data_IF_950822894974
#
_entry.id   IF_950822894974
#
_cell.length_a   1.000
_cell.length_b   1.000
_cell.length_c   1.000
_cell.angle_alpha   90.00
_cell.angle_beta   90.00
_cell.angle_gamma   90.00
#
_symmetry.space_group_name_H-M   'P 1'
#
loop_
_entity.id
_entity.type
_entity.pdbx_description
1 polymer ?
#
# COMPACT_ATOMS: atom_id res chain seq x y z
N UNK A 1 -33.60 14.25 11.40
CA UNK A 1 -33.23 13.08 11.23
C UNK A 1 -31.94 13.54 10.01
N UNK A 2 -32.21 14.76 9.18
CA UNK A 2 -30.42 14.98 8.43
C UNK A 2 -29.54 15.71 9.38
N UNK A 3 -29.54 15.81 10.84
CA UNK A 3 -29.03 16.57 11.65
C UNK A 3 -28.12 15.54 12.12
N UNK A 4 -28.64 14.41 12.89
CA UNK A 4 -28.39 13.09 13.20
C UNK A 4 -27.20 11.82 11.81
N UNK A 5 -27.83 12.55 10.83
CA UNK A 5 -27.45 11.52 10.01
C UNK A 5 -26.15 13.05 9.73
N UNK A 6 -25.60 13.88 10.11
CA UNK A 6 -24.32 14.54 9.79
C UNK A 6 -23.65 14.36 10.96
N UNK A 7 -24.15 14.42 12.35
CA UNK A 7 -23.39 14.42 13.07
C UNK A 7 -22.76 12.57 13.26
N UNK A 8 -23.29 11.66 12.80
CA UNK A 8 -22.92 10.12 12.12
C UNK A 8 -21.75 10.48 11.29
N UNK A 9 -22.09 11.13 10.33
CA UNK A 9 -21.36 11.25 9.09
C UNK A 9 -19.69 12.22 9.62
N UNK A 10 -19.83 12.88 10.94
CA UNK A 10 -18.25 13.62 11.70
C UNK A 10 -18.07 12.60 12.59
N UNK A 11 -18.55 11.37 13.15
CA UNK A 11 -18.07 10.82 13.99
C UNK A 11 -18.11 8.92 13.57
N UNK A 12 -18.39 9.08 12.35
CA UNK A 12 -18.11 7.16 11.70
C UNK A 12 -16.47 6.93 11.72
N UNK A 13 -15.17 7.89 11.85
CA UNK A 13 -14.35 7.53 12.30
C UNK A 13 -13.80 6.70 13.62
N UNK A 14 -14.95 7.13 14.73
CA UNK A 14 -14.82 6.45 16.05
C UNK A 14 -15.73 5.34 16.29
N UNK A 15 -16.92 5.50 15.56
CA UNK A 15 -17.90 4.26 15.64
C UNK A 15 -17.57 3.35 14.90
N UNK A 16 -17.13 3.07 13.80
CA UNK A 16 -16.75 1.87 12.59
C UNK A 16 -15.50 1.46 13.57
N UNK A 17 -14.55 1.76 14.11
CA UNK A 17 -13.59 1.02 14.88
C UNK A 17 -14.16 -0.22 15.93
N UNK A 18 -15.45 0.73 16.55
CA UNK A 18 -16.22 -0.03 17.69
C UNK A 18 -16.75 -1.33 17.22
N UNK A 19 -17.68 -0.77 15.79
CA UNK A 19 -18.44 -1.78 15.40
C UNK A 19 -17.28 -2.65 14.81
N UNK A 20 -16.49 -2.65 14.43
CA UNK A 20 -15.33 -3.67 13.60
C UNK A 20 -15.21 -4.75 14.79
N UNK A 21 -15.30 -4.33 15.90
CA UNK A 21 -14.76 -5.18 17.24
C UNK A 21 -15.96 -5.58 17.73
N UNK A 22 -17.02 -5.25 17.75
CA UNK A 22 -18.33 -5.83 18.06
C UNK A 22 -18.67 -6.78 17.44
N UNK A 23 -18.80 -6.63 15.76
CA UNK A 23 -18.82 -7.55 14.81
C UNK A 23 -17.88 -8.74 15.14
N UNK A 24 -16.29 -8.39 15.26
CA UNK A 24 -15.81 -9.16 15.31
C UNK A 24 -15.82 -10.48 16.42
N UNK A 25 -16.28 -10.01 17.61
CA UNK A 25 -16.54 -10.55 18.43
C UNK A 25 -18.34 -11.71 17.94
N UNK A 26 -18.82 -11.09 17.29
CA UNK A 26 -20.04 -11.91 16.84
C UNK A 26 -19.82 -12.79 15.94
N UNK A 27 -19.15 -12.69 15.42
CA UNK A 27 -18.24 -13.59 13.98
C UNK A 27 -17.14 -14.35 14.77
N UNK A 28 -16.67 -14.35 15.84
CA UNK A 28 -15.63 -15.22 15.73
C UNK A 28 -15.32 -16.57 16.32
N UNK A 29 -15.30 -17.56 15.16
CA UNK A 29 -15.46 -18.99 14.88
C UNK A 29 -16.70 -19.52 14.70
N UNK A 30 -17.40 -18.60 14.15
CA UNK A 30 -18.36 -19.01 13.45
C UNK A 30 -18.94 -19.15 11.78
N UNK A 31 -19.05 -19.73 11.31
CA UNK A 31 -19.69 -19.64 9.80
C UNK A 31 -20.81 -18.46 9.36
N UNK A 32 -20.14 -17.66 8.76
CA UNK A 32 -20.96 -16.89 8.00
C UNK A 32 -22.03 -16.79 6.67
N UNK A 33 -22.85 -16.85 6.46
CA UNK A 33 -24.17 -16.52 5.54
C UNK A 33 -23.28 -15.77 4.70
N UNK A 34 -23.75 -15.79 3.32
CA UNK A 34 -23.09 -14.74 2.51
C UNK A 34 -23.30 -12.96 2.93
N UNK A 35 -24.62 -13.21 3.04
CA UNK A 35 -25.14 -11.31 3.52
C UNK A 35 -24.12 -10.68 4.56
N UNK A 36 -24.52 -12.01 5.66
CA UNK A 36 -23.26 -11.24 6.82
C UNK A 36 -21.54 -11.34 6.32
N UNK A 37 -21.28 -11.88 5.49
CA UNK A 37 -20.00 -11.37 5.15
C UNK A 37 -19.59 -10.56 4.17
N UNK A 38 -20.57 -10.44 3.55
CA UNK A 38 -20.93 -8.73 2.67
C UNK A 38 -21.38 -7.65 4.00
N UNK A 39 -21.87 -7.45 5.15
CA UNK A 39 -21.59 -6.70 6.17
C UNK A 39 -20.43 -6.78 6.42
N UNK A 40 -19.63 -7.63 7.05
CA UNK A 40 -18.39 -7.74 7.56
C UNK A 40 -17.35 -7.09 6.38
N UNK A 41 -17.68 -7.39 5.22
CA UNK A 41 -16.24 -6.99 4.29
C UNK A 41 -15.99 -5.43 4.03
N UNK A 42 -17.94 -4.97 4.22
CA UNK A 42 -18.24 -3.22 4.55
C UNK A 42 -17.66 -2.93 5.36
N UNK A 43 -17.46 -3.55 6.85
CA UNK A 43 -17.13 -2.33 8.01
C UNK A 43 -15.72 -3.06 8.03
N UNK A 44 -15.07 -4.32 7.50
CA UNK A 44 -13.78 -4.19 6.97
C UNK A 44 -13.23 -3.03 6.24
N UNK A 45 -13.28 -2.90 5.26
CA UNK A 45 -13.30 -1.34 4.69
C UNK A 45 -13.18 -0.48 4.92
N UNK A 46 -14.41 0.14 5.81
CA UNK A 46 -14.63 0.98 6.54
C UNK A 46 -13.41 1.34 8.19
N UNK A 47 -13.35 0.13 8.43
CA UNK A 47 -12.38 -0.15 9.54
C UNK A 47 -11.18 0.53 9.17
N UNK A 48 -10.61 0.43 8.02
CA UNK A 48 -9.30 0.91 7.28
C UNK A 48 -9.52 1.72 6.88
N UNK A 49 -10.44 2.74 6.38
CA UNK A 49 -10.33 4.24 5.80
C UNK A 49 -10.46 4.67 7.46
N UNK A 50 -10.95 3.99 8.40
CA UNK A 50 -10.70 4.40 9.72
C UNK A 50 -9.56 4.80 10.82
N UNK A 51 -8.54 3.35 10.26
CA UNK A 51 -7.37 3.49 10.57
C UNK A 51 -6.80 4.20 10.17
N UNK A 52 -6.52 4.36 8.54
CA UNK A 52 -5.53 5.50 8.26
C UNK A 52 -6.07 6.95 8.69
N UNK A 53 -7.27 7.06 8.95
CA UNK A 53 -7.68 8.20 9.41
C UNK A 53 -6.67 8.75 10.61
N UNK A 54 -7.15 8.01 11.84
CA UNK A 54 -6.23 8.28 13.10
C UNK A 54 -4.74 7.79 13.35
N UNK A 55 -4.10 7.55 12.07
CA UNK A 55 -2.95 7.82 12.02
C UNK A 55 -2.82 8.91 11.41
N UNK A 56 -3.62 9.39 10.11
CA UNK A 56 -3.02 11.32 9.97
C UNK A 56 -3.52 12.11 10.83
N UNK A 57 -4.00 11.66 11.91
CA UNK A 57 -4.47 12.72 13.27
C UNK A 57 -3.21 12.57 13.78
N UNK A 58 -2.36 11.34 14.03
CA UNK A 58 -1.33 11.32 15.06
C UNK A 58 -0.62 11.57 14.05
N UNK A 59 -0.38 11.76 13.13
CA UNK A 59 1.03 12.36 11.54
C UNK A 59 1.07 13.82 11.87
N UNK A 60 -0.28 14.74 11.91
CA UNK A 60 -0.39 15.86 11.84
C UNK A 60 0.05 16.39 12.98
N UNK A 61 -0.02 15.52 14.39
CA UNK A 61 0.73 16.12 15.54
C UNK A 61 1.59 15.90 15.77
N UNK A 62 2.59 14.98 15.19
CA UNK A 62 4.08 14.79 15.27
C UNK A 62 4.53 15.79 14.61
N UNK A 63 4.05 16.04 13.48
CA UNK A 63 4.28 17.44 12.48
C UNK A 63 5.24 16.62 11.62
N UNK A 64 5.99 17.33 10.35
CA UNK A 64 6.98 17.15 9.32
C UNK A 64 8.11 16.95 10.21
N UNK A 65 8.91 16.24 9.85
CA UNK A 65 8.44 15.27 8.40
C UNK A 65 8.30 13.75 9.44
N UNK A 66 8.28 13.89 10.64
CA UNK A 66 8.29 12.62 11.20
C UNK A 66 6.51 11.95 11.08
N UNK A 67 6.11 13.03 10.92
CA UNK A 67 4.31 12.63 10.45
C UNK A 67 4.11 11.39 9.45
N UNK A 68 4.96 11.83 8.17
CA UNK A 68 4.55 10.80 6.87
C UNK A 68 5.22 9.90 7.40
N UNK A 69 5.83 9.45 8.04
CA UNK A 69 6.75 7.99 8.30
C UNK A 69 5.72 7.64 9.42
N UNK A 70 4.88 8.29 10.39
CA UNK A 70 4.10 7.60 10.88
C UNK A 70 2.79 7.13 10.44
N UNK A 71 2.25 7.34 9.41
CA UNK A 71 1.10 7.08 8.52
C UNK A 71 1.63 6.13 7.56
N UNK A 72 2.93 6.17 7.03
CA UNK A 72 3.70 4.65 5.90
C UNK A 72 3.72 3.62 7.47
N UNK A 73 3.72 3.72 8.44
CA UNK A 73 4.08 2.84 9.17
C UNK A 73 2.98 2.15 9.86
N UNK A 74 2.02 3.02 9.65
CA UNK A 74 0.74 2.20 10.47
C UNK A 74 -0.53 1.69 9.33
N UNK A 75 0.16 1.96 7.85
CA UNK A 75 -0.45 1.16 6.75
C UNK A 75 0.06 0.54 6.71
N UNK A 76 1.46 -0.04 7.08
CA UNK A 76 2.32 -1.41 6.60
C UNK A 76 2.04 -2.02 7.85
N UNK A 77 1.77 -1.47 8.82
CA UNK A 77 1.13 -3.19 9.89
C UNK A 77 -0.13 -3.29 9.41
N UNK A 78 -1.15 -2.79 8.98
CA UNK A 78 -2.17 -3.26 8.26
C UNK A 78 -1.91 -4.25 7.30
N UNK A 79 -1.24 -4.04 6.28
CA UNK A 79 -0.56 -4.65 5.50
C UNK A 79 -0.08 -6.21 6.03
N UNK A 80 0.68 -5.77 6.46
CA UNK A 80 1.89 -7.19 7.40
C UNK A 80 1.24 -7.63 8.25
N UNK A 81 0.20 -7.63 9.13
CA UNK A 81 -0.81 -8.21 9.87
C UNK A 81 -1.93 -9.10 8.84
N UNK A 82 -2.61 -8.33 7.71
CA UNK A 82 -3.23 -9.15 6.91
C UNK A 82 -2.26 -10.11 6.70
N UNK A 83 -1.09 -10.24 6.21
CA UNK A 83 -0.25 -10.80 5.35
C UNK A 83 -0.25 -12.03 6.29
N UNK A 84 0.73 -11.88 7.22
CA UNK A 84 0.68 -12.84 8.28
C UNK A 84 -0.45 -13.80 8.93
N UNK A 85 -1.49 -13.12 9.19
CA UNK A 85 -2.63 -13.87 10.05
C UNK A 85 -3.02 -14.48 8.44
N UNK A 86 -3.33 -14.32 7.51
CA UNK A 86 -3.51 -15.14 5.99
C UNK A 86 -2.29 -16.25 6.00
N UNK A 87 -1.28 -16.19 6.34
CA UNK A 87 -0.17 -17.63 6.04
C UNK A 87 -0.06 -17.92 6.97
N UNK A 88 -0.68 -17.94 8.02
CA UNK A 88 -0.66 -18.71 9.49
C UNK A 88 -1.98 -19.40 9.26
N UNK A 89 -2.86 -19.28 8.86
CA UNK A 89 -3.97 -20.20 8.54
C UNK A 89 -4.05 -20.73 7.47
N UNK A 90 -3.53 -19.93 6.04
CA UNK A 90 -3.95 -20.97 4.18
C UNK A 90 -2.64 -21.89 4.65
N UNK A 91 -1.95 -22.29 4.83
CA UNK A 91 -1.06 -23.47 4.76
C UNK A 91 -0.58 -23.09 3.73
N UNK A 92 0.07 -24.36 2.55
CA UNK A 92 0.73 -24.49 1.85
C UNK A 92 0.07 -23.13 0.38
N UNK A 93 -1.12 -23.03 0.65
CA UNK A 93 -2.14 -22.10 -0.37
C UNK A 93 -1.33 -20.53 -0.32
N UNK A 94 -0.86 -20.01 0.84
CA UNK A 94 -0.40 -19.20 1.20
C UNK A 94 1.26 -19.01 1.20
N UNK A 95 1.37 -20.16 0.54
CA UNK A 95 2.85 -19.50 0.50
C UNK A 95 3.85 -18.37 -0.60
N UNK A 96 2.66 -18.09 -1.68
CA UNK A 96 3.01 -16.95 -2.65
C UNK A 96 2.52 -15.79 -2.05
N UNK A 97 1.71 -16.18 -0.90
CA UNK A 97 0.46 -15.24 -0.51
C UNK A 97 1.35 -13.43 -0.56
N UNK A 98 2.27 -13.73 0.63
CA UNK A 98 3.42 -12.32 0.78
C UNK A 98 3.79 -11.75 -0.36
N UNK A 99 4.06 -12.58 -1.41
CA UNK A 99 4.86 -11.99 -2.73
C UNK A 99 3.42 -11.20 -3.64
N UNK A 100 2.44 -12.25 -3.69
CA UNK A 100 1.39 -12.12 -4.52
C UNK A 100 0.95 -10.98 -4.10
N UNK A 101 1.02 -10.16 -2.61
CA UNK A 101 0.53 -9.26 -1.86
C UNK A 101 1.17 -7.95 -2.77
N UNK A 102 2.35 -8.24 -2.13
CA UNK A 102 3.82 -7.16 -2.03
C UNK A 102 3.77 -6.62 -3.55
N UNK A 103 3.67 -7.84 -4.61
CA UNK A 103 3.54 -7.57 -5.85
C UNK A 103 2.67 -6.67 -6.56
N UNK A 104 1.67 -7.22 -5.81
CA UNK A 104 0.30 -6.42 -6.25
C UNK A 104 0.31 -4.65 -5.83
N UNK A 105 0.87 -4.72 -4.72
CA UNK A 105 1.00 -3.40 -4.24
C UNK A 105 2.03 -2.60 -5.29
N UNK A 106 2.91 -3.19 -5.65
CA UNK A 106 4.02 -2.32 -6.92
C UNK A 106 3.08 -2.13 -7.36
N UNK A 107 2.61 -2.82 -8.16
CA UNK A 107 1.77 -2.97 -9.57
C UNK A 107 0.59 -1.44 -9.44
N UNK A 108 -0.10 -1.85 -8.06
CA UNK A 108 -1.25 -1.00 -8.51
C UNK A 108 -0.75 0.59 -8.33
N UNK A 109 0.15 0.74 -7.23
CA UNK A 109 1.34 2.16 -6.87
C UNK A 109 1.64 2.37 -8.23
N UNK A 110 2.68 1.91 -8.68
CA UNK A 110 3.52 2.45 -9.61
C UNK A 110 2.98 2.90 -10.90
N UNK A 111 1.87 1.59 -11.17
CA UNK A 111 1.13 2.42 -12.85
C UNK A 111 -0.44 2.29 -12.05
N UNK A 112 -1.24 2.00 -11.10
CA UNK A 112 -2.88 2.26 -10.97
C UNK A 112 -2.42 3.79 -10.77
N UNK A 113 -1.87 3.97 -9.68
CA UNK A 113 -2.13 5.19 -8.61
C UNK A 113 -1.20 6.43 -9.33
N UNK A 114 -0.18 5.86 -10.09
CA UNK A 114 0.81 7.19 -10.71
C UNK A 114 0.08 7.61 -11.71
N UNK A 115 -0.51 6.24 -12.41
CA UNK A 115 -1.24 6.12 -14.05
C UNK A 115 -2.22 7.21 -14.08
N UNK A 116 -3.32 6.77 -12.65
CA UNK A 116 -4.57 7.61 -12.45
C UNK A 116 -4.40 9.18 -12.07
N UNK A 117 -3.21 9.55 -11.35
CA UNK A 117 -2.39 10.90 -10.24
C UNK A 117 -2.47 11.45 -12.07
N UNK A 118 -1.33 11.22 -12.68
CA UNK A 118 -0.80 12.22 -14.02
C UNK A 118 -2.03 12.23 -14.98
N UNK A 119 -2.92 10.79 -14.90
CA UNK A 119 -3.93 11.17 -16.50
C UNK A 119 -4.70 12.56 -15.95
N UNK A 120 -5.21 12.19 -14.11
CA UNK A 120 -6.41 13.66 -13.38
C UNK A 120 -5.14 14.68 -13.97
N UNK A 121 -4.24 15.07 -13.32
CA UNK A 121 -3.55 15.79 -13.57
C UNK A 121 -3.26 16.93 -14.86
N UNK A 122 -2.89 15.77 -15.57
CA UNK A 122 -2.94 16.64 -16.84
C UNK A 122 -4.16 16.94 -17.88
N UNK A 123 -5.13 15.78 -17.43
CA UNK A 123 -6.14 16.43 -18.34
C UNK A 123 -6.72 17.66 -17.82
N UNK A 124 -6.55 18.43 -16.79
CA UNK A 124 -6.59 19.61 -16.30
C UNK A 124 -5.81 20.85 -16.69
N UNK A 125 -4.61 20.44 -16.58
CA UNK A 125 -3.42 21.36 -16.89
C UNK A 125 -2.72 21.27 -18.27
N UNK A 126 -3.29 20.17 -19.35
CA UNK A 126 -2.23 19.27 -20.57
C UNK A 126 -1.05 18.90 -19.75
N UNK A 127 -0.52 19.11 -18.90
CA UNK A 127 1.10 18.84 -18.46
C UNK A 127 0.60 18.15 -17.00
N UNK A 128 0.90 17.24 -16.57
CA UNK A 128 0.90 17.14 -14.98
C UNK A 128 2.94 17.51 -14.54
N UNK A 129 3.02 18.51 -14.20
CA UNK A 129 4.69 18.92 -13.29
C UNK A 129 4.85 18.14 -12.26
N UNK A 130 5.95 17.32 -12.13
CA UNK A 130 6.57 16.93 -11.41
C UNK A 130 8.20 17.11 -10.53
N UNK A 131 9.09 16.97 -9.12
CA UNK A 131 10.28 17.00 -9.58
C UNK A 131 10.93 15.84 -10.05
N UNK A 132 11.88 15.56 -11.03
CA UNK A 132 12.44 14.28 -11.78
C UNK A 132 13.31 13.45 -10.67
N UNK A 133 14.04 14.81 -9.89
CA UNK A 133 15.44 13.67 -8.54
C UNK A 133 14.55 13.40 -7.67
N UNK A 134 13.73 13.86 -6.97
CA UNK A 134 13.23 12.86 -5.54
C UNK A 134 12.37 11.86 -6.84
N UNK A 135 11.25 12.17 -7.54
CA UNK A 135 9.94 10.83 -7.80
C UNK A 135 11.41 9.69 -8.47
N UNK A 136 12.18 10.15 -9.50
CA UNK A 136 13.54 9.15 -9.98
C UNK A 136 14.19 8.34 -8.90
N UNK A 137 14.41 8.87 -7.76
CA UNK A 137 15.30 8.50 -6.58
C UNK A 137 14.02 7.66 -6.24
N UNK A 138 12.72 8.11 -5.68
CA UNK A 138 11.70 7.32 -5.12
C UNK A 138 11.53 5.83 -6.28
N UNK A 139 11.61 5.97 -7.38
CA UNK A 139 11.61 4.82 -8.92
C UNK A 139 12.29 3.91 -8.68
N UNK A 140 13.91 4.38 -8.11
CA UNK A 140 14.93 3.44 -8.63
C UNK A 140 15.31 2.83 -6.89
N UNK A 141 14.89 3.45 -6.09
CA UNK A 141 14.56 2.57 -4.84
C UNK A 141 13.32 1.40 -4.66
N UNK A 142 12.21 1.69 -5.41
CA UNK A 142 11.07 0.71 -5.61
C UNK A 142 11.73 -0.42 -6.63
N UNK A 143 12.44 0.01 -7.55
CA UNK A 143 12.79 -1.41 -8.49
C UNK A 143 13.93 -2.11 -7.80
N UNK A 144 14.99 -1.07 -7.36
CA UNK A 144 15.80 -1.85 -6.17
C UNK A 144 15.13 -3.12 -5.29
N UNK A 145 14.44 -2.03 -4.51
CA UNK A 145 14.15 -3.61 -3.74
C UNK A 145 13.24 -4.89 -4.18
N UNK A 146 12.41 -4.06 -5.06
CA UNK A 146 11.41 -5.50 -5.71
C UNK A 146 12.20 -6.31 -6.72
N UNK A 147 13.26 -5.99 -7.44
CA UNK A 147 13.71 -6.92 -7.57
C UNK A 147 15.12 -7.72 -6.74
N UNK A 148 15.57 -6.97 -5.90
CA UNK A 148 16.23 -7.62 -4.63
C UNK A 148 15.64 -8.58 -3.92
N UNK A 149 14.63 -8.37 -4.00
CA UNK A 149 13.36 -9.39 -2.57
C UNK A 149 12.54 -10.18 -3.45
N UNK A 150 12.04 -9.80 -4.75
CA UNK A 150 11.32 -10.78 -5.07
C UNK A 150 11.77 -10.97 -6.67
N UNK A 151 12.88 -10.81 -7.09
CA UNK A 151 13.24 -11.41 -8.81
C UNK A 151 14.89 -12.48 -8.24
N UNK A 152 15.28 -11.66 -7.21
CA UNK A 152 16.29 -12.44 -7.18
C UNK A 152 16.09 -13.56 -6.15
N UNK A 153 15.02 -14.23 -5.85
CA UNK A 153 15.19 -15.54 -5.00
C UNK A 153 14.85 -16.37 -6.48
N UNK A 154 14.20 -16.25 -7.57
CA UNK A 154 13.89 -16.97 -8.55
C UNK A 154 15.16 -17.31 -9.30
N UNK A 155 16.32 -16.21 -9.23
CA UNK A 155 17.48 -16.79 -9.55
C UNK A 155 18.76 -17.59 -8.89
N UNK A 156 18.73 -17.29 -7.83
CA UNK A 156 19.41 -18.27 -6.42
C UNK A 156 19.21 -19.43 -6.15
N UNK A 157 20.56 -20.27 -6.27
CA UNK A 157 20.57 -21.39 -6.33
C UNK A 157 20.88 -22.75 -4.84
N UNK A 158 20.87 -21.82 -3.69
CA UNK A 158 21.13 -22.15 -2.67
C UNK A 158 19.97 -23.04 -1.97
N UNK A 159 19.00 -22.72 -2.44
CA UNK A 159 17.84 -22.88 -1.70
C UNK A 159 16.74 -23.65 -2.94
N UNK A 160 16.06 -24.97 -3.10
CA UNK A 160 15.69 -25.20 -4.12
C UNK A 160 14.38 -24.39 -4.13
N UNK A 161 13.89 -24.14 -5.68
CA UNK A 161 13.02 -23.32 -5.99
C UNK A 161 13.27 -21.75 -5.50
N UNK A 162 12.01 -20.82 -6.00
CA UNK A 162 11.54 -19.47 -5.77
C UNK A 162 11.94 -18.85 -4.53
N UNK A 163 12.81 -19.60 -3.74
CA UNK A 163 13.04 -19.12 -2.34
C UNK A 163 14.31 -18.91 -1.72
N UNK A 164 14.33 -17.91 -1.12
CA UNK A 164 15.81 -17.55 -0.04
C UNK A 164 16.16 -18.20 0.93
N UNK A 165 17.37 -18.64 0.86
CA UNK A 165 18.09 -19.70 2.20
C UNK A 165 18.00 -18.17 2.95
N UNK A 166 18.21 -19.03 4.37
CA UNK A 166 17.88 -17.74 5.71
C UNK A 166 19.07 -16.61 5.94
N UNK A 167 20.37 -16.83 5.33
CA UNK A 167 21.54 -15.84 5.54
C UNK A 167 20.94 -14.79 3.66
N UNK A 168 20.58 -15.18 2.95
CA UNK A 168 19.95 -14.55 1.81
C UNK A 168 18.45 -13.42 2.53
N UNK A 169 17.83 -14.15 2.88
CA UNK A 169 16.63 -13.59 3.28
C UNK A 169 16.88 -12.86 4.20
N UNK A 170 17.81 -12.54 5.36
CA UNK A 170 18.43 -12.31 6.39
C UNK A 170 19.36 -10.60 5.57
N UNK A 171 19.67 -11.24 4.57
CA UNK A 171 20.28 -9.71 3.99
C UNK A 171 19.15 -9.38 3.07
N UNK A 172 18.31 -9.69 2.37
CA UNK A 172 17.14 -8.97 1.97
C UNK A 172 16.58 -7.81 2.95
N UNK A 173 16.25 -8.40 3.68
CA UNK A 173 15.23 -7.52 5.02
C UNK A 173 16.33 -6.58 5.43
N UNK A 174 17.54 -6.61 6.04
CA UNK A 174 18.39 -5.87 5.87
C UNK A 174 18.75 -4.53 5.01
N UNK A 175 19.03 -4.90 4.06
CA UNK A 175 19.12 -3.82 2.74
C UNK A 175 17.87 -3.60 2.68
N UNK A 176 16.76 -3.85 2.81
CA UNK A 176 15.19 -3.52 2.39
C UNK A 176 14.98 -2.33 3.55
N UNK A 177 15.41 -2.56 4.96
CA UNK A 177 15.30 -1.68 5.86
C UNK A 177 16.59 -0.82 5.72
N UNK A 178 17.59 -0.83 5.05
CA UNK A 178 18.50 0.53 4.77
C UNK A 178 18.24 1.31 3.82
N UNK A 179 17.42 0.38 2.91
CA UNK A 179 17.06 1.42 1.34
C UNK A 179 15.79 2.28 1.97
N UNK A 180 15.01 1.95 2.74
CA UNK A 180 13.66 2.65 3.45
C UNK A 180 14.07 3.71 4.26
N UNK A 181 15.48 3.71 5.04
CA UNK A 181 15.81 4.27 6.13
C UNK A 181 16.47 5.86 5.31
N UNK A 182 17.10 5.31 4.63
CA UNK A 182 17.83 6.12 3.22
C UNK A 182 16.93 7.05 2.47
N UNK A 183 15.78 6.29 2.21
CA UNK A 183 15.08 6.77 1.26
C UNK A 183 14.10 7.71 2.07
N UNK A 184 13.68 7.47 3.35
CA UNK A 184 12.92 8.25 4.28
C UNK A 184 13.71 9.81 4.97
N UNK A 185 15.05 9.42 5.29
CA UNK A 185 15.78 10.27 5.55
C UNK A 185 16.06 11.22 4.36
N UNK A 186 16.08 11.08 2.99
CA UNK A 186 16.67 11.83 1.93
C UNK A 186 15.11 12.75 1.80
N UNK A 187 14.14 11.80 1.75
CA UNK A 187 12.91 12.43 1.73
C UNK A 187 12.23 13.54 2.74
N UNK A 188 13.05 13.43 4.22
CA UNK A 188 12.63 13.81 5.17
C UNK A 188 13.48 15.12 5.80
N UNK A 189 14.56 15.07 5.43
CA UNK A 189 15.70 15.81 5.96
C UNK A 189 16.66 16.45 4.99
N UNK A 190 17.17 15.38 4.37
CA UNK A 190 18.19 15.92 2.91
C UNK A 190 18.08 16.56 2.12
N UNK A 191 17.19 16.24 1.16
CA UNK A 191 17.01 17.10 0.02
C UNK A 191 15.27 16.67 -0.15
N UNK A 192 14.21 17.39 1.37
CA UNK A 192 12.95 17.51 1.17
C UNK A 192 12.42 18.78 -0.05
N UNK A 193 13.12 19.57 -0.43
CA UNK A 193 13.12 20.38 -1.40
C UNK A 193 12.64 19.77 -2.76
N UNK A 194 13.14 18.39 -3.23
CA UNK A 194 13.03 17.55 -4.23
C UNK A 194 11.28 16.57 -3.83
N UNK A 195 10.69 16.84 -2.73
CA UNK A 195 9.80 16.04 -2.56
C UNK A 195 8.09 17.16 -2.33
N UNK A 196 8.80 18.84 -2.10
CA UNK A 196 7.82 19.59 -2.24
C UNK A 196 6.74 19.75 -3.26
N UNK A 197 5.53 20.06 -3.35
CA UNK A 197 4.69 20.49 -4.52
C UNK A 197 5.18 21.60 -5.01
N UNK A 198 4.80 21.26 -7.08
CA UNK A 198 5.24 21.93 -7.54
C UNK A 198 4.44 22.84 -8.35
N UNK A 199 4.35 23.97 -8.84
CA UNK A 199 3.26 24.76 -9.43
C UNK A 199 3.72 24.47 -11.02
N UNK A 200 2.84 24.95 -12.11
CA UNK A 200 2.67 24.70 -13.36
C UNK A 200 3.80 25.45 -13.98
N UNK A 201 4.70 26.07 -13.33
CA UNK A 201 6.14 26.81 -13.92
C UNK A 201 7.11 25.87 -13.24
N UNK A 202 7.06 25.13 -12.33
CA UNK A 202 7.99 24.07 -11.70
C UNK A 202 8.78 24.94 -10.51
N UNK A 203 7.92 26.03 -9.92
CA UNK A 203 8.19 26.67 -8.47
C UNK A 203 7.74 26.10 -7.36
N UNK A 204 8.30 25.76 -6.73
CA UNK A 204 7.51 25.30 -5.02
C UNK A 204 6.96 25.60 -4.71
N UNK A 205 6.24 24.88 -4.15
CA UNK A 205 4.72 25.66 -3.47
C UNK A 205 5.08 25.23 -1.79
N UNK A 206 5.90 25.79 -1.17
CA UNK A 206 5.89 26.24 -0.04
C UNK A 206 5.01 26.58 1.01
N UNK A 207 4.41 25.60 1.55
CA UNK A 207 3.09 25.62 2.48
C UNK A 207 3.22 25.24 3.94
N UNK A 208 4.38 25.97 4.42
CA UNK A 208 4.27 26.56 5.73
C UNK A 208 3.65 27.31 6.82
N UNK A 209 1.91 26.99 6.18
CA UNK A 209 0.40 27.25 7.09
C UNK A 209 0.62 26.27 7.83
N UNK A 210 1.14 26.48 9.31
CA UNK A 210 0.99 25.53 10.22
C UNK A 210 -0.66 25.83 10.80
N UNK A 211 -1.65 25.32 10.35
CA UNK A 211 -2.27 24.97 10.80
C UNK A 211 -2.21 24.21 12.01
N UNK A 212 -2.92 25.04 13.72
CA UNK A 212 -2.82 24.49 14.38
C UNK A 212 -2.71 22.43 15.08
N UNK A 213 -1.94 22.00 15.11
CA UNK A 213 -1.87 20.50 15.34
C UNK A 213 -3.02 19.87 16.21
N UNK A 214 -4.12 18.53 16.43
CA UNK A 214 -4.76 18.23 16.98
C UNK A 214 -4.16 18.60 18.24
N UNK A 215 -5.39 18.39 19.32
CA UNK A 215 -4.46 18.36 20.59
C UNK A 215 -4.05 17.37 21.05
N UNK A 216 -3.62 17.08 22.05
CA UNK A 216 -2.60 15.59 22.55
C UNK A 216 -4.00 14.65 23.23
N UNK A 217 -5.12 15.29 23.65
CA UNK A 217 -6.29 14.72 23.98
C UNK A 217 -6.64 13.54 22.49
N UNK A 218 -7.11 14.62 21.99
CA UNK A 218 -7.35 14.02 20.43
C UNK A 218 -6.28 13.04 19.40
N UNK A 219 -4.71 13.39 19.06
CA UNK A 219 -4.14 12.82 19.12
C UNK A 219 -4.01 11.28 20.18
N UNK A 220 -3.85 11.06 21.89
CA UNK A 220 -4.29 9.83 22.38
C UNK A 220 -5.34 9.05 22.19
N UNK A 221 -6.73 9.85 22.08
CA UNK A 221 -7.77 9.08 21.01
C UNK A 221 -7.74 8.47 20.09
N UNK A 222 -7.00 9.07 18.87
CA UNK A 222 -6.85 8.54 17.57
C UNK A 222 -5.78 7.35 18.22
N UNK A 223 -5.07 7.42 19.08
CA UNK A 223 -3.88 6.24 19.08
C UNK A 223 -4.59 4.74 19.46
N UNK A 224 -5.76 5.25 20.93
CA UNK A 224 -6.40 4.13 21.15
C UNK A 224 -7.34 3.52 19.69
N UNK A 225 -8.16 4.43 19.56
CA UNK A 225 -9.18 4.51 17.99
C UNK A 225 -8.23 3.38 17.11
N UNK A 226 -7.09 4.01 16.64
CA UNK A 226 -6.39 3.32 15.54
C UNK A 226 -5.76 1.54 16.31
N UNK A 227 -5.89 1.53 17.23
CA UNK A 227 -5.31 0.34 17.52
C UNK A 227 -6.38 -0.64 17.70
N UNK A 228 -7.68 0.07 18.18
CA UNK A 228 -9.24 -0.42 17.64
C UNK A 228 -9.54 -0.94 16.42
N UNK A 229 -8.99 -0.08 15.25
CA UNK A 229 -9.39 -0.30 14.04
C UNK A 229 -8.07 -1.67 13.72
N UNK A 230 -6.98 -1.65 14.01
CA UNK A 230 -6.39 -2.61 13.59
C UNK A 230 -6.48 -3.89 14.31
N UNK A 231 -6.81 -3.88 15.36
CA UNK A 231 -7.77 -5.32 15.65
C UNK A 231 -8.59 -5.78 15.13
N UNK A 232 -9.95 -4.64 14.96
CA UNK A 232 -11.12 -5.04 13.76
C UNK A 232 -10.58 -5.28 12.72
N UNK A 233 -9.49 -4.78 12.02
CA UNK A 233 -9.14 -5.18 10.19
C UNK A 233 -8.65 -6.04 10.69
N UNK A 234 -7.58 -6.78 11.29
CA UNK A 234 -7.06 -7.90 11.18
C UNK A 234 -8.20 -9.36 11.59
N UNK A 235 -9.00 -8.95 12.84
CA UNK A 235 -9.98 -10.25 12.79
C UNK A 235 -11.15 -10.05 11.59
N UNK A 236 -11.38 -8.88 11.08
CA UNK A 236 -12.85 -9.04 10.49
C UNK A 236 -11.74 -9.65 8.77
N UNK A 237 -10.62 -9.30 8.42
CA UNK A 237 -10.24 -9.79 7.80
C UNK A 237 -9.56 -11.32 7.24
N UNK A 238 -9.48 -11.93 8.47
CA UNK A 238 -9.53 -13.18 8.80
C UNK A 238 -10.79 -13.86 8.69
N UNK A 239 -11.77 -13.43 9.15
CA UNK A 239 -12.82 -13.58 9.33
C UNK A 239 -13.78 -13.61 7.60
N UNK A 240 -13.45 -12.64 6.52
CA UNK A 240 -13.24 -12.91 5.34
C UNK A 240 -12.82 -13.48 4.34
N UNK A 241 -11.55 -14.06 4.62
CA UNK A 241 -10.30 -14.40 4.09
C UNK A 241 -11.48 -15.94 3.63
N UNK A 242 -11.81 -16.93 3.90
CA UNK A 242 -12.50 -18.21 3.30
C UNK A 242 -13.20 -17.57 2.00
N UNK A 243 -14.24 -16.44 2.19
CA UNK A 243 -15.16 -16.39 1.19
C UNK A 243 -14.49 -15.73 0.00
N UNK A 244 -13.35 -14.63 0.31
CA UNK A 244 -12.71 -14.49 -0.91
C UNK A 244 -11.93 -15.91 -1.68
N UNK A 245 -11.47 -16.37 -0.63
CA UNK A 245 -10.72 -17.72 -0.83
C UNK A 245 -11.68 -18.60 -2.09
N UNK A 246 -12.72 -18.90 -1.45
CA UNK A 246 -14.03 -19.52 -1.97
C UNK A 246 -14.54 -18.82 -2.77
N UNK A 247 -14.68 -17.18 -3.24
CA UNK A 247 -15.01 -16.69 -4.24
C UNK A 247 -13.97 -16.61 -5.55
N UNK A 248 -12.77 -16.62 -5.49
CA UNK A 248 -12.14 -16.96 -6.34
C UNK A 248 -12.10 -17.98 -6.90
N UNK A 249 -12.03 -19.33 -6.16
CA UNK A 249 -11.89 -20.59 -6.69
C UNK A 249 -13.40 -20.54 -7.52
N UNK A 250 -14.53 -20.55 -7.02
CA UNK A 250 -15.97 -20.96 -7.83
C UNK A 250 -15.83 -19.95 -9.17
N UNK A 251 -14.92 -19.02 -9.06
CA UNK A 251 -14.64 -18.26 -10.53
C UNK A 251 -14.25 -18.67 -11.43
N UNK A 252 -12.86 -20.01 -11.02
CA UNK A 252 -11.72 -20.63 -11.63
C UNK A 252 -10.27 -19.41 -11.93
N UNK A 253 -10.42 -18.56 -10.72
CA UNK A 253 -9.63 -17.67 -10.79
C UNK A 253 -8.45 -18.58 -9.96
N UNK A 254 -7.09 -17.74 -10.53
CA UNK A 254 -5.70 -18.14 -9.56
C UNK A 254 -5.93 -17.63 -8.07
N UNK A 255 -5.30 -18.45 -7.24
CA UNK A 255 -5.09 -18.06 -5.79
C UNK A 255 -4.19 -16.67 -5.46
N UNK A 256 -3.25 -16.30 -6.29
CA UNK A 256 -2.61 -14.53 -6.16
C UNK A 256 -3.61 -13.57 -6.54
N UNK A 257 -4.79 -13.66 -7.01
CA UNK A 257 -6.32 -12.70 -6.95
C UNK A 257 -6.11 -12.85 -5.71
N UNK A 258 -5.97 -13.55 -4.59
CA UNK A 258 -6.48 -13.31 -3.24
C UNK A 258 -5.85 -11.82 -2.76
N UNK A 259 -3.83 -12.12 -2.75
CA UNK A 259 -3.33 -11.11 -2.61
C UNK A 259 -3.77 -9.64 -3.70
N UNK A 260 -3.70 -9.55 -4.45
CA UNK A 260 -4.81 -8.25 -5.66
C UNK A 260 -5.93 -7.43 -5.00
N UNK A 261 -6.78 -8.58 -4.16
CA UNK A 261 -7.96 -8.05 -3.32
C UNK A 261 -7.27 -7.50 -2.63
N UNK A 262 -6.61 -8.23 -1.58
CA UNK A 262 -5.89 -7.70 -0.17
C UNK A 262 -5.07 -6.14 -0.31
N UNK A 263 -4.15 -5.93 -1.65
CA UNK A 263 -3.75 -4.89 -1.69
C UNK A 263 -3.86 -3.78 -2.50
N UNK A 264 -5.30 -4.03 -3.13
CA UNK A 264 -6.48 -3.06 -3.30
C UNK A 264 -7.04 -2.58 -1.99
N UNK A 265 -7.26 -3.40 -1.52
CA UNK A 265 -8.61 -2.77 -0.18
C UNK A 265 -7.45 -2.18 0.68
N UNK A 266 -6.61 -2.60 1.01
CA UNK A 266 -5.08 -1.51 1.86
C UNK A 266 -4.67 -0.81 1.23
N UNK A 267 -4.54 -0.28 0.36
CA UNK A 267 -4.06 0.81 -0.50
C UNK A 267 -5.18 1.70 -1.15
N UNK A 268 -6.54 1.29 -1.13
CA UNK A 268 -7.56 2.30 -1.41
C UNK A 268 -7.33 3.37 -0.61
N UNK A 269 -7.58 3.81 0.37
CA UNK A 269 -7.34 5.31 1.02
C UNK A 269 -5.96 5.65 0.53
N UNK A 270 -5.17 5.56 0.17
CA UNK A 270 -3.60 6.05 -0.46
C UNK A 270 -3.96 6.69 -1.64
N UNK A 271 -5.05 5.51 -2.24
CA UNK A 271 -5.32 6.01 -4.10
C UNK A 271 -6.61 6.92 -4.06
N UNK A 272 -7.44 7.15 -2.78
CA UNK A 272 -8.32 8.29 -2.64
C UNK A 272 -7.53 9.59 -2.40
N UNK A 273 -6.32 9.64 -1.99
CA UNK A 273 -5.60 10.45 -1.37
C UNK A 273 -4.48 11.00 -2.33
N UNK A 274 -4.08 10.01 -2.98
CA UNK A 274 -3.53 10.89 -4.19
C UNK A 274 -3.72 11.48 -5.39
N UNK A 275 -4.84 10.77 -5.68
CA UNK A 275 -5.33 11.38 -6.36
C UNK A 275 -6.65 12.25 -6.29
N UNK A 276 -6.77 13.21 -4.43
CA UNK A 276 -7.50 13.61 -4.40
C UNK A 276 -6.33 15.55 -4.06
N UNK A 277 -5.08 15.10 -4.03
CA UNK A 277 -3.62 15.62 -4.15
C UNK A 277 -3.45 16.03 -5.26
N UNK A 278 -3.81 15.24 -6.27
CA UNK A 278 -3.25 15.40 -8.11
C UNK A 278 -4.44 16.55 -8.60
N UNK A 279 -5.78 15.96 -8.22
CA UNK A 279 -7.53 17.36 -8.30
C UNK A 279 -6.83 17.93 -8.07
N UNK A 280 -5.98 18.28 -6.76
CA UNK A 280 -5.58 19.71 -6.17
C UNK A 280 -4.31 20.45 -6.35
N UNK A 281 -3.84 19.92 -7.53
CA UNK A 281 -2.58 20.56 -8.46
C UNK A 281 -1.36 20.46 -7.95
N UNK A 282 -1.21 19.36 -7.08
CA UNK A 282 -0.63 18.94 -6.20
C UNK A 282 0.37 17.36 -6.59
N UNK A 283 0.57 17.17 -7.61
CA UNK A 283 0.79 16.28 -8.52
C UNK A 283 2.17 15.23 -8.35
N UNK A 284 3.36 16.52 -7.39
CA UNK A 284 3.80 15.98 -6.95
C UNK A 284 3.67 14.88 -5.80
N UNK A 285 2.98 15.93 -4.79
CA UNK A 285 2.35 14.98 -3.42
C UNK A 285 2.10 13.68 -3.17
N UNK A 286 1.17 13.73 -5.10
CA UNK A 286 0.14 12.11 -5.22
C UNK A 286 1.49 11.07 -5.52
N UNK A 287 2.33 11.71 -6.16
CA UNK A 287 3.69 11.06 -6.62
C UNK A 287 4.42 9.97 -5.21
N UNK A 288 4.73 11.27 -4.37
CA UNK A 288 5.28 11.07 -3.11
C UNK A 288 4.18 9.73 -2.20
N UNK A 289 3.53 10.00 -2.50
CA UNK A 289 2.10 9.10 -1.69
C UNK A 289 2.10 7.55 -1.90
N UNK A 290 1.88 7.19 -3.80
CA UNK A 290 2.49 6.38 -4.63
C UNK A 290 4.00 5.61 -4.42
N UNK A 291 4.55 6.32 -4.62
CA UNK A 291 5.75 5.33 -4.36
C UNK A 291 6.62 4.99 -3.72
N UNK A 292 5.95 6.29 -2.58
CA UNK A 292 6.17 6.25 -0.73
C UNK A 292 5.41 4.75 0.01
N UNK A 293 4.03 4.32 -0.26
CA UNK A 293 3.74 3.26 -0.62
C UNK A 293 4.45 1.79 -0.63
N UNK A 294 4.71 1.94 -2.51
CA UNK A 294 5.33 1.01 -2.77
C UNK A 294 6.94 0.84 -1.74
N UNK A 295 7.42 1.99 -1.38
CA UNK A 295 8.90 1.40 -0.45
C UNK A 295 8.89 1.03 0.01
N UNK A 296 7.28 1.42 1.39
CA UNK A 296 6.94 0.76 2.10
C UNK A 296 6.65 -0.45 2.13
N UNK A 297 5.65 -0.79 1.29
CA UNK A 297 5.29 -2.36 1.17
C UNK A 297 5.75 -3.61 1.16
N UNK A 298 7.24 -2.81 0.18
CA UNK A 298 8.08 -3.68 0.01
C UNK A 298 9.39 -3.35 1.63
N UNK A 299 9.73 -2.25 1.81
CA UNK A 299 10.95 -1.96 2.32
C UNK A 299 10.53 -2.55 4.16
N UNK A 300 9.52 -2.62 4.65
CA UNK A 300 8.83 -2.56 5.62
C UNK A 300 8.02 -4.73 5.76
N UNK A 301 7.25 -4.89 4.63
CA UNK A 301 6.89 -5.85 4.44
C UNK A 301 7.47 -7.18 4.72
N UNK A 302 8.95 -6.77 3.85
CA UNK A 302 9.67 -7.97 3.72
C UNK A 302 10.34 -8.22 4.81
N UNK A 303 11.30 -7.46 5.54
CA UNK A 303 11.42 -7.59 6.90
C UNK A 303 10.24 -8.23 8.11
N UNK A 304 9.29 -7.81 7.78
CA UNK A 304 8.52 -8.43 8.84
C UNK A 304 7.65 -9.74 8.25
N UNK A 305 8.18 -9.89 7.56
CA UNK A 305 7.39 -11.34 7.05
C UNK A 305 8.88 -12.36 7.50
N UNK A 306 9.76 -11.83 7.17
CA UNK A 306 10.98 -12.44 7.31
C UNK A 306 11.11 -12.64 8.42
N UNK A 307 10.70 -11.84 9.49
CA UNK A 307 10.78 -12.26 10.97
C UNK A 307 10.01 -12.94 11.41
N UNK A 308 8.41 -13.06 10.77
CA UNK A 308 7.54 -13.97 10.94
C UNK A 308 7.37 -15.26 10.90
N UNK A 309 8.59 -15.26 9.29
CA UNK A 309 8.86 -17.22 8.91
C UNK A 309 9.74 -18.09 9.97
N UNK A 310 10.52 -17.17 10.84
CA UNK A 310 10.86 -17.63 11.98
C UNK A 310 9.94 -18.54 13.48
N UNK A 311 8.66 -18.02 13.13
CA UNK A 311 7.57 -19.40 14.18
C UNK A 311 6.71 -19.28 12.81
N UNK A 312 6.44 -18.95 11.71
CA UNK A 312 5.73 -19.79 10.29
C UNK A 312 6.16 -21.32 10.20
N UNK A 313 5.29 -22.32 10.07
CA UNK A 313 5.63 -23.17 9.08
C UNK A 313 5.52 -23.18 7.91
N UNK A 314 6.22 -23.15 6.86
CA UNK A 314 5.68 -23.38 5.49
C UNK A 314 6.86 -22.78 4.64
N UNK A 315 6.74 -23.09 3.63
CA UNK A 315 7.65 -22.42 2.24
C UNK A 315 7.33 -20.86 1.96
N UNK A 316 8.39 -20.34 2.12
CA UNK A 316 8.31 -18.74 1.88
C UNK A 316 8.65 -18.51 0.13
N UNK A 317 7.83 -18.10 -0.43
CA UNK A 317 7.69 -17.95 -1.83
C UNK A 317 8.06 -16.22 -2.09
N UNK A 318 8.62 -16.21 -2.44
CA UNK A 318 9.14 -14.93 -2.76
C UNK A 318 9.48 -14.65 -4.01
N UNK A 319 10.29 -15.19 -4.66
CA UNK A 319 10.28 -15.30 -6.30
C UNK A 319 9.11 -15.12 -7.02
N UNK A 320 9.30 -13.97 -8.39
CA UNK A 320 8.15 -13.58 -8.80
C UNK A 320 8.47 -15.04 -10.36
N UNK A 321 6.87 -14.66 -10.66
CA UNK A 321 7.02 -16.06 -12.07
C UNK A 321 7.83 -15.07 -13.25
N UNK A 322 7.93 -15.70 -14.31
CA UNK A 322 8.39 -14.76 -15.61
C UNK A 322 7.29 -13.79 -15.96
N UNK A 323 6.10 -14.32 -15.75
CA UNK A 323 5.18 -12.85 -16.48
C UNK A 323 4.77 -11.52 -15.32
N UNK A 324 5.64 -12.51 -14.35
CA UNK A 324 5.44 -10.85 -12.99
C UNK A 324 6.85 -10.21 -13.39
N UNK A 325 8.15 -10.89 -13.80
CA UNK A 325 9.09 -10.12 -13.98
C UNK A 325 9.11 -9.26 -15.25
N UNK A 326 8.92 -9.50 -16.71
CA UNK A 326 8.14 -8.21 -17.49
C UNK A 326 7.22 -7.50 -17.31
N UNK A 327 6.83 -7.73 -16.65
CA UNK A 327 5.53 -6.47 -16.00
C UNK A 327 6.25 -5.79 -15.01
N UNK A 328 6.93 -6.05 -14.29
CA UNK A 328 7.91 -4.90 -13.36
C UNK A 328 9.31 -4.08 -14.28
N UNK A 329 9.62 -5.11 -15.22
CA UNK A 329 10.79 -4.62 -15.99
C UNK A 329 10.25 -3.63 -16.82
N UNK A 330 8.87 -3.95 -17.51
CA UNK A 330 8.70 -2.90 -18.32
C UNK A 330 7.33 -1.48 -17.69
N UNK A 331 7.48 -2.03 -16.01
CA UNK A 331 6.98 -0.93 -15.05
C UNK A 331 8.08 0.35 -14.87
N UNK A 332 9.67 -0.64 -14.96
CA UNK A 332 10.53 0.08 -14.06
C UNK A 332 10.92 0.97 -15.91
N UNK A 333 11.05 0.83 -17.16
CA UNK A 333 11.01 1.49 -18.25
C UNK A 333 10.44 2.47 -18.68
N UNK A 334 8.99 1.88 -18.30
CA UNK A 334 8.26 3.12 -18.53
C UNK A 334 8.11 4.00 -17.56
N UNK A 335 8.30 3.79 -16.45
CA UNK A 335 8.30 4.47 -15.49
C UNK A 335 9.49 5.61 -14.96
N UNK A 336 10.81 5.04 -15.84
CA UNK A 336 11.92 5.98 -16.36
C UNK A 336 11.33 6.84 -17.06
N UNK A 337 10.85 6.21 -18.38
CA UNK A 337 10.57 7.19 -19.48
C UNK A 337 9.83 8.34 -19.36
N UNK A 338 8.85 8.15 -18.05
CA UNK A 338 7.66 8.96 -17.39
C UNK A 338 8.47 9.99 -16.27
N UNK A 339 9.37 9.80 -15.76
CA UNK A 339 10.16 10.59 -14.64
C UNK A 339 10.69 11.08 -15.35
N UNK A 340 11.75 10.90 -15.67
CA UNK A 340 13.15 11.86 -16.62
C UNK A 340 12.93 13.17 -16.86
N UNK A 341 12.09 13.29 -17.72
CA UNK A 341 11.48 14.57 -18.18
C UNK A 341 10.67 15.75 -16.90
N UNK A 342 10.61 15.15 -15.98
CA UNK A 342 9.72 15.92 -15.10
C UNK A 342 8.13 16.26 -15.11
N UNK A 343 7.83 15.78 -15.90
CA UNK A 343 6.42 16.34 -16.83
C UNK A 343 5.91 15.10 -17.46
N UNK A 344 4.23 15.25 -17.34
CA UNK A 344 4.07 13.90 -18.11
C UNK A 344 2.70 14.72 -18.97
N UNK A 345 2.43 13.85 -19.78
CA UNK A 345 0.55 14.57 -20.79
C UNK A 345 -0.07 13.36 -20.22
N UNK A 346 -1.31 13.53 -20.86
CA UNK A 346 -2.25 12.11 -20.11
C UNK A 346 -1.96 10.89 -21.20
N UNK A 347 -0.68 10.60 -21.54
CA UNK A 347 -0.43 9.39 -22.52
C UNK A 347 0.52 8.40 -21.79
N UNK A 348 1.46 9.67 -20.97
CA UNK A 348 1.97 8.53 -19.86
C UNK A 348 0.74 8.04 -18.65
N UNK A 349 -0.04 8.95 -18.62
CA UNK A 349 -0.90 8.32 -17.35
C UNK A 349 -1.55 7.00 -18.08
N UNK A 350 -2.21 7.31 -19.43
CA UNK A 350 -2.64 6.05 -19.96
C UNK A 350 -1.73 5.22 -20.03
N UNK A 351 -0.35 5.23 -20.54
CA UNK A 351 0.42 3.83 -20.79
C UNK A 351 0.41 2.99 -19.17
N UNK A 352 0.55 4.07 -18.21
CA UNK A 352 0.53 3.26 -16.60
C UNK A 352 -0.67 2.61 -16.34
N UNK A 353 -1.81 3.13 -16.81
CA UNK A 353 -3.22 2.86 -16.52
C UNK A 353 -3.58 1.18 -17.22
N UNK A 354 -2.74 1.21 -18.75
CA UNK A 354 -2.56 0.06 -19.70
C UNK A 354 -1.63 -1.02 -19.08
N UNK A 355 -0.62 -0.87 -18.32
CA UNK A 355 0.34 -2.04 -17.44
C UNK A 355 -0.52 -2.17 -16.16
N UNK A 356 -1.02 -1.37 -15.67
CA UNK A 356 -2.04 -1.50 -14.68
C UNK A 356 -3.47 -2.82 -14.83
N UNK A 357 -3.84 -2.46 -15.93
CA UNK A 357 -4.97 -2.96 -16.71
C UNK A 357 -4.57 -4.36 -17.12
N UNK A 358 -2.90 -4.64 -17.74
CA UNK A 358 -2.77 -5.95 -18.36
C UNK A 358 -1.88 -6.65 -16.78
N UNK A 359 -1.84 -6.01 -15.84
CA UNK A 359 -1.74 -6.63 -14.82
C UNK A 359 -3.21 -7.73 -14.12
N UNK A 360 -3.63 -6.89 -14.09
CA UNK A 360 -4.82 -7.22 -13.69
C UNK A 360 -5.54 -8.67 -14.45
N UNK A 361 -5.52 -8.39 -15.39
CA UNK A 361 -5.92 -9.20 -16.36
C UNK A 361 -4.79 -10.44 -16.57
N UNK A 362 -3.72 -10.50 -16.19
CA UNK A 362 -2.90 -11.47 -16.33
C UNK A 362 -3.07 -12.34 -15.23
N UNK A 363 -3.20 -11.13 -13.44
CA UNK A 363 -3.46 -11.98 -12.31
C UNK A 363 -4.61 -12.73 -12.37
N UNK A 364 -5.78 -12.84 -13.18
CA UNK A 364 -6.46 -13.29 -13.25
C UNK A 364 -6.61 -14.02 -14.43
N UNK A 365 -6.08 -14.27 -15.50
CA UNK A 365 -5.93 -15.19 -16.23
C UNK A 365 -4.51 -15.33 -16.98
N UNK A 366 -3.82 -16.32 -16.15
CA UNK A 366 -2.33 -16.21 -16.58
C UNK A 366 -1.84 -16.29 -17.91
#
# INVERSE_FOLDING_TARGET
MVTRLRALGTQWTAVVPVLAIVLLALTWGRDLPGVVVAVVTLVLAGAVLAAVHHAEVIAHRVGEPFGSLVLAVAVTIIEVALIVTLMADGGDKSSTLARDTVFAAVMITCNGIVGLCLLVGALRHRVAVFNPEGTGAALATVATLATLCLVLPTFTTTKQGPEFSTAQLTFAAIASIVLYGLFVTTQTVRHREYFLPLTEEGEVIDTDGHAKGPSSKAALLSLGLLGLALVGVVGLAKGVSPTIESGVESAGMPHAVVGVIIALLVLLPETIAAVRAARRDRVQTSLNLALGSAMASIGLTIPAVAVASVWLSGPLVLGLSSTHMVLLALTVIVGTLTVVPGRATPLQGGVHLVLFAAFLELAVTP
#
